data_IF_105434806994
#
_entry.id   IF_105434806994
#
_cell.length_a   1.000
_cell.length_b   1.000
_cell.length_c   1.000
_cell.angle_alpha   90.00
_cell.angle_beta   90.00
_cell.angle_gamma   90.00
#
_symmetry.space_group_name_H-M   'P 1'
#
loop_
_entity.id
_entity.type
_entity.pdbx_description
1 polymer ?
#
# COMPACT_ATOMS: atom_id res chain seq x y z
N UNK A 1 -12.35 6.60 14.74
CA UNK A 1 -11.10 6.55 14.58
C UNK A 1 -10.51 5.12 15.78
N UNK A 2 -9.95 4.28 15.04
CA UNK A 2 -8.99 3.15 15.11
C UNK A 2 -7.40 3.12 14.95
N UNK A 3 -6.83 2.24 15.46
CA UNK A 3 -5.34 1.89 15.14
C UNK A 3 -4.72 1.04 15.25
N UNK A 4 -3.84 0.27 14.56
CA UNK A 4 -3.57 -1.22 14.52
C UNK A 4 -1.75 -1.16 14.11
N UNK A 5 -1.00 -0.83 15.65
CA UNK A 5 0.55 -0.98 15.31
C UNK A 5 0.91 -2.08 14.62
N UNK A 6 0.03 -3.19 14.86
CA UNK A 6 0.93 -4.41 14.10
C UNK A 6 0.71 -4.71 12.46
N UNK A 7 -0.48 -3.74 12.20
CA UNK A 7 -1.02 -4.06 10.32
C UNK A 7 0.23 -3.28 9.75
N UNK A 8 -0.60 -3.02 8.44
CA UNK A 8 0.32 -2.34 7.54
C UNK A 8 1.34 -3.66 6.78
N UNK A 9 0.61 -5.11 6.61
CA UNK A 9 1.43 -5.63 5.80
C UNK A 9 1.26 -5.70 4.38
N UNK A 10 2.03 -4.81 3.56
CA UNK A 10 1.48 -4.30 2.80
C UNK A 10 2.27 -4.99 1.42
N UNK A 11 3.26 -5.74 1.53
CA UNK A 11 4.27 -6.64 0.61
C UNK A 11 3.55 -7.95 -0.01
N UNK A 12 2.39 -8.54 0.88
CA UNK A 12 1.83 -9.63 0.88
C UNK A 12 1.34 -9.13 -0.71
N UNK A 13 1.10 -9.89 -1.72
CA UNK A 13 0.52 -10.53 -3.09
C UNK A 13 -0.53 -11.12 -3.00
N UNK A 14 -1.89 -10.77 -3.96
CA UNK A 14 -2.75 -11.46 -4.34
C UNK A 14 -2.62 -13.13 -4.21
N UNK A 15 -1.16 -13.93 -4.75
CA UNK A 15 -1.09 -15.05 -5.00
C UNK A 15 0.25 -15.76 -4.23
N UNK A 16 0.71 -14.39 -3.77
CA UNK A 16 2.01 -15.24 -2.64
C UNK A 16 2.36 -13.91 -1.59
N UNK A 17 2.79 -14.78 -0.23
CA UNK A 17 3.70 -13.96 0.69
C UNK A 17 4.96 -12.91 -0.04
N UNK A 18 5.52 -12.05 0.43
CA UNK A 18 6.48 -11.01 -0.05
C UNK A 18 7.01 -9.95 1.24
N UNK A 19 8.19 -9.91 1.32
CA UNK A 19 8.63 -8.37 2.23
C UNK A 19 8.31 -8.99 4.01
N UNK A 20 8.43 -10.03 3.55
CA UNK A 20 7.89 -10.40 5.47
C UNK A 20 6.65 -10.73 5.89
N UNK A 21 5.58 -9.98 4.70
CA UNK A 21 4.36 -10.32 4.67
C UNK A 21 3.81 -11.53 4.65
N UNK A 22 2.93 -12.68 4.92
CA UNK A 22 1.77 -13.11 4.46
C UNK A 22 1.12 -13.35 4.31
N UNK A 23 0.18 -12.60 4.86
CA UNK A 23 -1.54 -11.73 4.41
C UNK A 23 -1.48 -10.08 4.67
N UNK A 24 -2.03 -9.20 3.66
CA UNK A 24 -2.36 -8.21 3.44
C UNK A 24 -3.59 -7.97 4.29
N UNK A 25 -3.41 -7.58 5.41
CA UNK A 25 -4.52 -7.03 6.70
C UNK A 25 -5.23 -5.55 5.65
N UNK A 26 -4.60 -4.71 4.74
CA UNK A 26 -4.39 -3.51 4.82
C UNK A 26 -5.84 -4.05 3.50
N UNK A 27 -5.55 -4.61 2.46
CA UNK A 27 -6.39 -4.61 1.33
C UNK A 27 -7.62 -5.55 1.53
N UNK A 28 -7.66 -6.69 2.56
CA UNK A 28 -8.17 -7.42 3.31
C UNK A 28 -9.53 -6.24 3.76
N UNK A 29 -8.88 -5.78 4.45
CA UNK A 29 -10.09 -4.40 5.70
C UNK A 29 -10.15 -3.79 4.78
N UNK A 30 -10.11 -3.55 3.48
CA UNK A 30 -10.47 -2.20 2.27
C UNK A 30 -11.82 -3.13 2.21
N UNK A 31 -10.94 -4.11 0.97
CA UNK A 31 -12.19 -4.74 0.13
C UNK A 31 -13.49 -5.41 1.30
N UNK A 32 -13.12 -5.26 2.94
CA UNK A 32 -14.12 -6.34 3.45
C UNK A 32 -15.52 -4.96 3.31
N UNK A 33 -14.80 -3.63 3.69
CA UNK A 33 -15.51 -2.54 3.67
C UNK A 33 -16.18 -1.86 2.65
N UNK A 34 -15.84 -2.67 1.81
CA UNK A 34 -16.27 -2.04 0.70
C UNK A 34 -17.90 -3.63 -0.12
N UNK A 35 -16.80 -4.53 0.54
CA UNK A 35 -18.19 -5.96 0.26
C UNK A 35 -19.12 -5.26 1.01
N UNK A 36 -19.29 -5.17 2.38
CA UNK A 36 -20.79 -4.64 3.53
C UNK A 36 -20.92 -3.67 2.79
N UNK A 37 -20.68 -2.77 2.23
CA UNK A 37 -21.59 -1.58 1.46
C UNK A 37 -20.96 -0.34 3.25
N UNK A 38 -20.17 -0.43 4.13
CA UNK A 38 -19.52 0.09 5.07
C UNK A 38 -19.49 1.81 4.07
N UNK A 39 -18.61 1.62 3.55
CA UNK A 39 -18.10 2.28 2.82
C UNK A 39 -17.74 2.31 0.98
N UNK A 40 -18.38 3.48 0.45
CA UNK A 40 -18.37 3.55 -0.84
C UNK A 40 -17.15 3.67 -1.69
N UNK A 41 -16.21 4.42 -1.10
CA UNK A 41 -14.83 4.41 -1.90
C UNK A 41 -13.81 4.42 -0.66
N UNK A 42 -12.56 3.97 -0.95
CA UNK A 42 -11.51 3.75 0.30
C UNK A 42 -9.99 4.67 -0.62
N UNK A 43 -9.85 5.23 0.37
CA UNK A 43 -8.61 5.93 -0.39
C UNK A 43 -7.15 5.10 0.72
N UNK A 44 -6.13 4.33 0.00
CA UNK A 44 -5.05 4.18 1.09
C UNK A 44 -4.03 4.64 0.40
N UNK A 45 -3.33 5.18 2.18
CA UNK A 45 -2.13 6.28 1.71
C UNK A 45 -1.26 5.59 2.48
N UNK A 46 -0.13 4.84 1.43
CA UNK A 46 1.18 4.37 2.06
C UNK A 46 2.09 4.96 2.18
N UNK A 47 3.10 5.23 3.39
CA UNK A 47 4.41 5.76 4.11
C UNK A 47 5.45 5.06 4.18
N UNK A 48 5.02 3.79 3.85
CA UNK A 48 6.56 2.90 4.23
C UNK A 48 7.82 3.39 3.37
N UNK A 49 8.84 3.38 3.71
CA UNK A 49 9.82 3.67 3.18
C UNK A 49 9.99 2.44 1.64
N UNK A 50 9.18 1.35 2.15
CA UNK A 50 9.47 0.61 0.58
C UNK A 50 8.04 0.71 0.21
N UNK A 51 7.52 0.57 -1.15
CA UNK A 51 6.44 0.60 -2.32
C UNK A 51 5.49 -0.26 -1.84
N UNK A 52 4.13 -0.43 -1.43
CA UNK A 52 3.39 -0.77 -0.90
C UNK A 52 2.53 -1.89 -2.53
N UNK A 53 3.79 -2.88 -2.81
CA UNK A 53 3.43 -3.43 -4.22
C UNK A 53 2.25 -4.45 -3.87
N UNK A 54 2.36 -4.89 -2.52
CA UNK A 54 1.02 -6.26 -2.44
C UNK A 54 -0.26 -5.70 -2.59
N UNK A 55 -0.18 -4.24 -1.80
CA UNK A 55 -1.43 -3.60 -1.69
C UNK A 55 -1.86 -2.75 -3.27
N UNK A 56 -1.04 -2.61 -3.78
CA UNK A 56 -1.26 -2.25 -5.48
C UNK A 56 -1.78 -3.52 -6.54
N UNK A 57 -1.31 -4.67 -6.03
CA UNK A 57 -1.19 -5.51 -6.62
C UNK A 57 -2.41 -6.17 -6.45
N UNK A 58 -3.30 -6.15 -5.13
CA UNK A 58 -4.56 -6.82 -4.49
C UNK A 58 -5.97 -6.12 -5.10
N UNK A 59 -5.41 -4.05 -4.98
CA UNK A 59 -6.57 -3.55 -5.36
C UNK A 59 -6.71 -3.03 -6.82
N UNK A 60 -5.79 -3.42 -7.65
CA UNK A 60 -5.54 -2.90 -8.73
C UNK A 60 -6.85 -3.23 -10.15
N UNK A 61 -7.69 -3.88 -9.77
CA UNK A 61 -9.04 -3.93 -10.50
C UNK A 61 -9.97 -3.61 -9.64
N UNK A 62 -9.61 -2.72 -8.30
CA UNK A 62 -11.07 -2.64 -7.82
C UNK A 62 -11.20 -0.87 -8.01
N UNK A 63 -12.27 -0.58 -9.11
CA UNK A 63 -12.40 0.53 -9.29
C UNK A 63 -12.96 1.77 -8.23
N UNK A 64 -13.10 0.95 -7.03
CA UNK A 64 -13.61 1.78 -5.51
C UNK A 64 -12.34 1.98 -5.09
N UNK A 65 -11.41 1.86 -4.86
CA UNK A 65 -10.08 1.68 -4.24
C UNK A 65 -8.84 2.81 -5.17
N UNK A 66 -8.25 3.79 -4.41
CA UNK A 66 -7.09 4.37 -5.17
C UNK A 66 -5.99 3.99 -3.92
N UNK A 67 -5.24 3.53 -4.91
CA UNK A 67 -3.42 3.57 -3.71
C UNK A 67 -2.54 4.60 -4.19
N UNK A 68 -2.49 5.18 -3.38
CA UNK A 68 -1.09 6.08 -3.09
C UNK A 68 0.00 5.76 -2.42
N UNK A 69 1.13 5.43 -2.71
CA UNK A 69 2.43 5.32 -2.27
C UNK A 69 3.44 6.03 -2.40
N UNK A 70 4.14 6.71 -1.31
CA UNK A 70 5.44 7.37 -1.28
C UNK A 70 6.57 6.37 -0.55
N UNK A 71 7.43 6.40 -1.29
CA UNK A 71 8.42 5.16 -1.48
C UNK A 71 10.18 5.81 -1.44
N UNK A 72 11.41 5.44 -0.74
CA UNK A 72 12.22 5.26 -1.48
C UNK A 72 12.33 4.21 -2.88
N UNK A 73 12.89 5.35 -3.78
CA UNK A 73 12.78 5.04 -5.20
C UNK A 73 13.39 3.61 -5.51
N UNK A 74 15.00 3.02 -5.19
CA UNK A 74 15.64 2.46 -4.76
C UNK A 74 15.72 1.42 -3.61
N UNK A 75 14.76 1.37 -3.01
CA UNK A 75 14.28 0.51 -2.11
C UNK A 75 13.40 -1.31 -2.44
N UNK A 76 13.38 -1.78 -1.53
CA UNK A 76 12.50 -2.99 -1.98
C UNK A 76 11.12 -2.34 -2.32
N UNK A 77 10.49 -3.30 -3.46
CA UNK A 77 11.21 -4.30 -4.27
C UNK A 77 11.57 -3.49 -5.31
N UNK A 78 12.55 -4.01 -5.98
CA UNK A 78 13.34 -4.11 -7.09
C UNK A 78 12.33 -3.79 -8.07
N UNK A 79 11.31 -4.15 -8.48
CA UNK A 79 10.40 -4.36 -9.59
C UNK A 79 9.27 -3.63 -8.63
N UNK A 80 9.24 -2.37 -9.21
CA UNK A 80 7.50 -1.32 -8.84
C UNK A 80 6.63 -2.30 -9.62
N UNK A 81 5.34 -2.29 -8.62
CA UNK A 81 3.94 -2.64 -9.39
C UNK A 81 3.46 -1.18 -9.01
N UNK A 82 2.84 -0.95 -10.06
CA UNK A 82 2.08 0.63 -10.35
C UNK A 82 1.00 0.44 -9.85
N UNK A 83 1.01 1.77 -8.42
CA UNK A 83 -0.16 2.10 -7.81
C UNK A 83 -1.19 2.85 -8.62
N UNK A 84 -2.41 3.52 -8.01
CA UNK A 84 -2.74 4.37 -8.96
C UNK A 84 -1.87 6.04 -8.83
N UNK A 85 -1.09 6.14 -7.83
CA UNK A 85 0.10 6.95 -7.69
C UNK A 85 0.79 6.74 -6.67
N UNK A 86 2.25 6.64 -7.48
CA UNK A 86 3.67 6.52 -6.85
C UNK A 86 4.27 8.00 -6.69
N UNK A 87 4.71 7.98 -5.79
CA UNK A 87 6.35 8.91 -5.65
C UNK A 87 7.08 8.31 -5.11
N UNK A 88 8.16 8.49 -6.44
CA UNK A 88 9.65 7.60 -5.89
C UNK A 88 10.24 8.82 -5.14
N UNK A 89 11.11 8.74 -3.89
CA UNK A 89 11.99 9.72 -3.24
C UNK A 89 13.34 9.26 -3.53
N UNK A 90 14.16 10.20 -4.06
CA UNK A 90 15.40 10.33 -3.67
C UNK A 90 16.29 8.94 -2.42
N UNK A 91 17.46 8.84 -2.33
CA UNK A 91 18.24 8.29 -1.74
C UNK A 91 18.40 9.64 -0.58
N UNK A 92 18.55 9.62 0.53
CA UNK A 92 18.65 10.37 1.62
C UNK A 92 17.90 11.83 1.75
N UNK A 93 16.41 11.69 1.19
CA UNK A 93 15.45 12.68 1.44
C UNK A 93 15.53 12.67 2.96
N UNK A 94 15.44 14.10 3.33
CA UNK A 94 14.78 14.47 4.80
C UNK A 94 13.85 14.99 4.63
N UNK A 95 13.19 15.43 6.29
CA UNK A 95 11.60 16.18 6.46
C UNK A 95 11.60 16.90 5.68
N UNK A 96 12.40 18.24 5.04
CA UNK A 96 11.60 19.59 4.48
C UNK A 96 11.14 19.01 3.05
N UNK A 97 12.14 17.87 3.16
CA UNK A 97 11.59 17.62 1.16
C UNK A 97 10.68 16.82 0.70
N UNK A 98 10.75 15.91 2.29
CA UNK A 98 9.71 14.66 1.96
C UNK A 98 7.99 15.22 2.57
N UNK A 99 7.90 16.55 3.47
CA UNK A 99 6.51 17.42 2.84
C UNK A 99 6.35 18.87 2.19
#
# INVERSE_FOLDING_TARGET
>A
IACNATGGSHHARRAQGAGFCTFNDVAVAALALLAEGAVENVLIVDLDVHQGDGTADILNDEPRAFTFSMHGERNYPVRKIASDLDVALPDGTGDDAYL
#
